data_IF_084919050084
#
_entry.id   IF_084919050084
#
_cell.length_a   1.000
_cell.length_b   1.000
_cell.length_c   1.000
_cell.angle_alpha   90.00
_cell.angle_beta   90.00
_cell.angle_gamma   90.00
#
_symmetry.space_group_name_H-M   'P 1'
#
loop_
_entity.id
_entity.type
_entity.pdbx_description
1 polymer ?
#
# COMPACT_ATOMS: atom_id res chain seq x y z
N UNK A 1 11.27 -5.67 0.55
CA UNK A 1 9.68 -5.54 0.70
C UNK A 1 8.88 -5.90 -0.72
N UNK A 2 8.15 -6.71 -0.26
CA UNK A 2 7.67 -7.48 -1.27
C UNK A 2 6.01 -7.03 -1.66
N UNK A 3 5.82 -6.77 -2.29
CA UNK A 3 4.04 -6.65 -2.49
C UNK A 3 3.74 -7.69 -3.90
N UNK A 4 2.51 -8.14 -3.02
CA UNK A 4 1.67 -9.55 -3.79
C UNK A 4 -0.28 -9.03 -4.02
N UNK A 5 -0.71 -9.13 -5.06
CA UNK A 5 -1.81 -8.89 -4.89
C UNK A 5 -2.72 -10.55 -5.23
N UNK A 6 -3.81 -10.68 -4.57
CA UNK A 6 -4.17 -11.99 -4.81
C UNK A 6 -5.83 -11.45 -4.87
N UNK A 7 -6.64 -12.52 -6.14
CA UNK A 7 -8.11 -12.00 -6.19
C UNK A 7 -8.16 -13.20 -5.75
N UNK A 8 -9.47 -13.06 -4.14
CA UNK A 8 -10.07 -14.18 -3.68
C UNK A 8 -11.25 -13.91 -4.15
N UNK A 9 -11.85 -15.31 -4.80
CA UNK A 9 -13.48 -15.67 -5.35
C UNK A 9 -14.35 -15.63 -4.63
N UNK A 10 -15.95 -15.65 -5.14
CA UNK A 10 -16.30 -15.63 -3.52
C UNK A 10 -17.13 -16.77 -3.99
N UNK A 11 -17.24 -17.69 -2.24
CA UNK A 11 -17.45 -19.24 -2.97
C UNK A 11 -19.17 -19.15 -2.65
N UNK A 12 -19.60 -17.70 -2.56
CA UNK A 12 -21.29 -17.87 -2.89
C UNK A 12 -22.08 -16.62 -3.55
N UNK A 13 -22.87 -16.57 -4.08
CA UNK A 13 -23.31 -16.30 -5.47
C UNK A 13 -23.72 -14.72 -4.79
N UNK A 14 -23.84 -14.43 -3.67
CA UNK A 14 -24.84 -13.31 -3.07
C UNK A 14 -23.47 -12.36 -2.25
N UNK A 15 -22.37 -13.01 -2.21
CA UNK A 15 -20.97 -11.91 -1.90
C UNK A 15 -20.54 -11.93 -2.91
N UNK A 16 -19.52 -10.60 -2.88
CA UNK A 16 -18.92 -10.15 -4.13
C UNK A 16 -17.36 -10.86 -3.66
N UNK A 17 -16.68 -10.67 -4.98
CA UNK A 17 -15.26 -11.18 -4.41
C UNK A 17 -14.06 -9.99 -4.25
N UNK A 18 -13.44 -10.80 -3.49
CA UNK A 18 -12.30 -9.69 -3.28
C UNK A 18 -11.06 -9.90 -3.91
N UNK A 19 -10.11 -8.30 -3.59
CA UNK A 19 -8.93 -8.62 -4.04
C UNK A 19 -8.09 -7.62 -2.47
N UNK A 20 -7.04 -8.58 -2.36
CA UNK A 20 -6.06 -8.66 -1.31
C UNK A 20 -4.81 -8.07 -1.94
N UNK A 21 -4.32 -6.69 -1.63
CA UNK A 21 -2.78 -6.45 -1.52
C UNK A 21 -2.29 -6.39 -0.56
N UNK A 22 -1.15 -7.52 -0.60
CA UNK A 22 -0.53 -7.78 0.93
C UNK A 22 1.22 -6.79 0.62
N UNK A 23 1.24 -6.20 1.41
CA UNK A 23 2.88 -5.39 1.35
C UNK A 23 3.77 -6.00 2.67
N UNK A 24 4.65 -6.91 2.31
CA UNK A 24 5.34 -7.46 3.69
C UNK A 24 6.72 -6.49 3.41
N UNK A 25 6.85 -6.01 5.15
CA UNK A 25 7.23 -5.65 6.05
C UNK A 25 8.95 -6.43 6.49
N UNK A 26 10.15 -5.82 6.90
CA UNK A 26 10.65 -7.56 7.74
C UNK A 26 9.73 -7.75 8.58
N UNK A 27 9.07 -7.07 10.16
CA UNK A 27 8.53 -7.81 10.74
C UNK A 27 7.12 -7.41 10.62
N UNK A 28 6.83 -6.68 9.62
CA UNK A 28 4.90 -6.07 9.77
C UNK A 28 4.51 -6.71 7.98
N UNK A 29 3.26 -6.24 8.37
CA UNK A 29 2.37 -6.55 6.93
C UNK A 29 1.49 -5.35 7.51
N UNK A 30 1.06 -4.90 5.87
CA UNK A 30 0.05 -3.71 5.37
C UNK A 30 -0.83 -4.71 4.74
N UNK A 31 -1.85 -5.26 4.96
CA UNK A 31 -3.25 -5.41 3.74
C UNK A 31 -4.26 -4.33 3.86
N UNK A 32 -4.50 -4.32 2.20
CA UNK A 32 -5.43 -3.58 1.69
C UNK A 32 -6.23 -4.68 1.28
N UNK A 33 -8.00 -4.23 1.39
CA UNK A 33 -8.89 -5.48 0.85
C UNK A 33 -9.86 -4.79 0.53
N UNK A 34 -10.15 -5.15 -0.90
CA UNK A 34 -11.27 -4.29 -1.64
C UNK A 34 -12.27 -5.48 -2.31
N UNK A 35 -13.41 -4.77 -2.62
CA UNK A 35 -14.54 -5.42 -2.95
C UNK A 35 -14.36 -5.44 -5.13
N UNK A 36 -14.19 -6.43 -5.66
CA UNK A 36 -14.06 -6.69 -7.03
C UNK A 36 -15.49 -7.15 -7.00
N UNK A 37 -15.68 -6.52 -8.57
CA UNK A 37 -16.86 -6.42 -8.79
C UNK A 37 -16.61 -6.77 -10.56
N UNK A 38 -15.38 -7.05 -10.83
CA UNK A 38 -15.25 -7.49 -12.25
C UNK A 38 -14.21 -8.67 -12.09
N UNK A 39 -13.43 -9.49 -13.51
CA UNK A 39 -12.45 -10.70 -13.47
C UNK A 39 -11.51 -10.39 -12.57
N UNK A 40 -10.57 -11.87 -12.20
CA UNK A 40 -9.00 -11.77 -11.56
C UNK A 40 -8.27 -10.58 -12.13
N UNK A 41 -8.12 -9.94 -13.73
CA UNK A 41 -7.75 -9.49 -14.46
C UNK A 41 -7.57 -7.88 -13.62
N UNK A 42 -8.39 -7.47 -13.35
CA UNK A 42 -9.29 -6.41 -13.02
C UNK A 42 -8.80 -6.01 -11.51
N UNK A 43 -7.66 -7.13 -10.71
CA UNK A 43 -7.68 -6.99 -9.77
C UNK A 43 -6.40 -6.26 -9.32
N UNK A 44 -5.20 -5.45 -9.89
CA UNK A 44 -4.62 -4.69 -10.09
C UNK A 44 -5.31 -3.00 -10.00
N UNK A 45 -6.10 -2.91 -10.94
CA UNK A 45 -7.44 -1.94 -11.05
C UNK A 45 -7.89 -1.40 -9.97
N UNK A 46 -8.26 -2.49 -9.37
CA UNK A 46 -9.72 -2.34 -8.01
C UNK A 46 -8.93 -2.02 -6.90
N UNK A 47 -7.58 -2.64 -6.83
CA UNK A 47 -6.67 -1.88 -6.04
C UNK A 47 -6.21 0.11 -5.80
N UNK A 48 -6.34 -0.16 -7.18
CA UNK A 48 -5.95 1.86 -7.55
C UNK A 48 -6.95 2.13 -7.38
N UNK A 49 -7.58 2.16 -7.77
CA UNK A 49 -9.20 2.36 -7.69
C UNK A 49 -10.12 2.50 -6.12
N UNK A 50 -9.82 1.42 -5.32
CA UNK A 50 -10.49 1.37 -3.78
C UNK A 50 -9.14 1.76 -2.87
N UNK A 51 -8.71 2.59 -3.54
CA UNK A 51 -7.45 3.61 -1.96
C UNK A 51 -7.96 4.65 -1.39
N UNK A 52 -7.78 4.09 0.09
CA UNK A 52 -8.43 5.12 0.97
C UNK A 52 -7.59 6.53 0.34
N UNK A 53 -6.72 6.42 0.33
CA UNK A 53 -5.35 7.82 0.18
C UNK A 53 -4.91 7.40 -1.25
N UNK A 54 -4.89 8.74 -1.38
CA UNK A 54 -4.37 9.18 -3.30
C UNK A 54 -2.63 8.44 -3.03
N UNK A 55 -2.01 9.29 -2.17
CA UNK A 55 -0.27 8.87 -1.83
C UNK A 55 -0.96 8.13 -0.53
N UNK A 56 0.73 7.40 -0.24
CA UNK A 56 1.04 6.44 0.62
C UNK A 56 2.44 6.25 0.62
N UNK A 57 3.20 6.84 1.71
CA UNK A 57 4.41 6.19 1.95
C UNK A 57 4.65 5.55 3.81
N UNK A 58 5.77 4.92 3.78
CA UNK A 58 5.86 4.41 4.94
C UNK A 58 7.91 5.13 4.94
N UNK A 59 8.06 5.97 5.96
CA UNK A 59 9.51 5.82 6.49
C UNK A 59 9.98 5.18 7.83
N UNK A 60 11.32 4.64 8.03
CA UNK A 60 11.51 4.01 8.81
C UNK A 60 12.58 5.78 9.70
N UNK A 61 12.86 5.34 11.17
CA UNK A 61 14.07 6.12 11.84
C UNK A 61 15.66 5.83 11.06
N UNK A 62 16.31 7.07 10.82
CA UNK A 62 17.50 6.69 10.59
C UNK A 62 18.21 5.78 11.61
N UNK A 63 19.30 5.09 11.61
CA UNK A 63 20.08 4.33 12.48
C UNK A 63 20.87 5.28 13.08
N UNK A 64 21.47 6.39 12.46
CA UNK A 64 22.08 7.75 13.19
C UNK A 64 21.78 8.65 13.06
N UNK A 65 22.04 9.74 13.70
CA UNK A 65 21.03 11.17 13.15
C UNK A 65 21.48 11.94 12.42
N UNK A 66 22.74 11.47 11.23
CA UNK A 66 23.26 12.64 10.39
C UNK A 66 22.83 11.56 8.76
N UNK A 67 21.69 10.43 9.12
CA UNK A 67 21.94 9.84 8.11
C UNK A 67 19.68 10.27 7.72
N UNK A 68 19.67 10.20 6.23
CA UNK A 68 18.02 10.18 5.43
C UNK A 68 17.73 8.60 5.94
N UNK A 69 16.67 8.97 7.17
CA UNK A 69 15.69 7.03 6.95
C UNK A 69 15.18 6.73 5.59
N UNK A 70 15.56 5.61 5.57
CA UNK A 70 14.62 4.66 4.39
C UNK A 70 13.12 5.24 4.44
N UNK A 71 12.98 5.43 3.04
CA UNK A 71 11.48 5.57 2.89
C UNK A 71 11.07 5.10 1.45
N UNK A 72 10.05 4.58 1.28
CA UNK A 72 9.13 3.71 0.67
C UNK A 72 7.63 4.36 0.06
N UNK A 73 7.44 4.99 -1.11
CA UNK A 73 6.08 4.92 -1.54
C UNK A 73 5.46 3.69 -1.59
N UNK A 74 4.25 3.64 -1.09
CA UNK A 74 2.99 2.49 -1.46
C UNK A 74 2.07 2.93 -2.73
N UNK A 75 1.28 4.09 -2.93
CA UNK A 75 0.67 4.39 -3.77
C UNK A 75 1.37 5.79 -3.42
N UNK A 76 2.01 6.29 -5.22
CA UNK A 76 1.97 7.08 -5.45
C UNK A 76 1.33 8.10 -6.86
N UNK A 77 0.27 9.32 -6.68
CA UNK A 77 0.11 9.90 -8.13
C UNK A 77 1.08 10.68 -8.25
N UNK A 78 0.51 10.71 -9.66
CA UNK A 78 1.81 11.90 -10.28
C UNK A 78 1.02 13.38 -10.32
N UNK A 79 0.41 13.51 -9.56
CA UNK A 79 -0.11 15.13 -9.01
C UNK A 79 0.10 15.12 -7.80
N UNK A 80 0.55 14.38 -6.90
CA UNK A 80 1.75 15.57 -5.48
C UNK A 80 2.57 14.00 -5.15
N UNK A 81 3.67 14.33 -4.64
CA UNK A 81 4.65 13.98 -4.26
C UNK A 81 5.02 14.27 -2.93
N UNK A 82 3.89 14.65 -1.76
CA UNK A 82 3.84 14.83 -0.04
C UNK A 82 4.26 14.15 0.40
N UNK A 83 3.94 12.88 0.18
CA UNK A 83 3.66 11.71 1.72
C UNK A 83 4.90 11.22 1.21
N UNK A 84 5.85 10.81 0.62
CA UNK A 84 6.83 10.29 0.70
C UNK A 84 8.39 11.73 1.56
N UNK A 85 8.46 12.42 1.28
CA UNK A 85 9.30 13.73 1.64
C UNK A 85 8.68 13.98 3.47
N UNK A 86 7.17 13.90 3.77
CA UNK A 86 6.36 13.83 4.74
C UNK A 86 6.85 12.71 5.70
N UNK A 87 6.39 11.81 5.30
CA UNK A 87 7.38 10.33 6.13
C UNK A 87 8.63 10.44 6.36
N UNK A 88 9.45 11.04 5.73
CA UNK A 88 10.51 10.84 6.26
C UNK A 88 11.47 12.10 7.61
N UNK A 89 10.66 13.19 7.06
CA UNK A 89 10.63 14.26 8.36
C UNK A 89 9.90 13.61 9.24
N UNK A 90 8.84 12.94 9.64
CA UNK A 90 8.51 12.34 10.61
C UNK A 90 9.09 10.86 11.28
N UNK A 91 9.43 10.51 10.13
CA UNK A 91 10.80 9.19 10.81
C UNK A 91 12.13 9.84 11.67
N UNK A 92 12.31 11.25 11.12
CA UNK A 92 13.26 11.21 11.18
C UNK A 92 13.20 11.83 13.27
N UNK A 93 11.88 11.79 13.18
CA UNK A 93 11.65 12.82 14.31
C UNK A 93 10.77 11.92 15.78
N UNK A 94 10.78 10.87 15.27
CA UNK A 94 10.36 9.39 16.04
C UNK A 94 11.48 9.16 16.90
#
# INVERSE_FOLDING_TARGET
MLVTTKYLESQNASLPSLVLQVTQLVDSYMLWIGVSEGSPDDAEVTVMRGRLSKDWACAMPPKAPSLVGPATSFFRSSTSDVALPMAQRLGKNL
#
